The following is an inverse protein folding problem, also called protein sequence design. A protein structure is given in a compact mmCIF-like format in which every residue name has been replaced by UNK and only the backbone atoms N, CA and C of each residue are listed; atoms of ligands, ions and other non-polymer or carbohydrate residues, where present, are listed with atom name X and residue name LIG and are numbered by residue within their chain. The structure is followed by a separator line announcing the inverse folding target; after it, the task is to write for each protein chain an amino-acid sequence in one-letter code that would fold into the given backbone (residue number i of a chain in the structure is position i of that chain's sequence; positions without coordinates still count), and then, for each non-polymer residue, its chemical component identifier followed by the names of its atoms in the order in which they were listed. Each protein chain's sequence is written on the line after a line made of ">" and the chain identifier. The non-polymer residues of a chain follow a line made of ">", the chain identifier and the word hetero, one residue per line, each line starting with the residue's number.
data_IF_587876008764
#
_entry.id   IF_587876008764
#
_cell.length_a   1.000
_cell.length_b   1.000
_cell.length_c   1.000
_cell.angle_alpha   90.00
_cell.angle_beta   90.00
_cell.angle_gamma   90.00
#
_symmetry.space_group_name_H-M   'P 1'
#
loop_
_entity.id
_entity.type
_entity.pdbx_description
1 polymer ?
#
# COMPACT_ATOMS: atom_id res chain seq x y z
N UNK A 1 -11.41 -33.99 13.25
CA UNK A 1 -12.02 -32.66 12.18
C UNK A 1 -12.26 -31.20 12.79
N UNK A 2 -12.55 -30.57 13.71
CA UNK A 2 -13.10 -29.76 14.26
C UNK A 2 -11.50 -28.74 14.22
N UNK A 3 -10.87 -29.26 14.54
CA UNK A 3 -9.16 -28.45 14.51
C UNK A 3 -8.89 -27.79 13.05
N UNK A 4 -9.48 -28.24 12.07
CA UNK A 4 -8.76 -27.96 10.73
C UNK A 4 -10.23 -27.05 10.14
N UNK A 5 -11.44 -26.89 10.66
CA UNK A 5 -12.45 -25.77 10.27
C UNK A 5 -11.63 -24.64 11.24
N UNK A 6 -11.00 -24.68 12.84
CA UNK A 6 -10.64 -23.47 13.76
C UNK A 6 -9.47 -23.12 13.20
N UNK A 7 -8.64 -23.68 12.73
CA UNK A 7 -7.29 -23.37 12.12
C UNK A 7 -7.76 -22.65 10.62
N UNK A 8 -8.71 -22.87 10.02
CA UNK A 8 -8.82 -21.98 8.79
C UNK A 8 -9.77 -21.00 8.53
N UNK A 9 -10.63 -20.84 9.79
CA UNK A 9 -11.73 -19.84 10.01
C UNK A 9 -11.02 -19.02 11.29
N UNK A 10 -10.02 -19.23 12.18
CA UNK A 10 -9.40 -18.26 13.14
C UNK A 10 -8.46 -18.06 12.60
N UNK A 11 -7.56 -18.03 11.32
CA UNK A 11 -6.46 -17.35 11.02
C UNK A 11 -6.47 -16.65 9.70
N UNK A 12 -8.33 -16.67 9.26
CA UNK A 12 -8.92 -15.30 8.55
C UNK A 12 -8.65 -13.83 9.61
N UNK A 13 -8.63 -13.75 10.87
CA UNK A 13 -8.77 -12.90 11.78
C UNK A 13 -8.01 -11.78 11.45
N UNK A 14 -7.00 -12.01 10.79
CA UNK A 14 -6.00 -10.95 10.56
C UNK A 14 -6.85 -9.83 9.73
N UNK A 15 -6.96 -9.81 8.51
CA UNK A 15 -7.92 -8.99 8.20
C UNK A 15 -8.89 -8.51 8.64
N UNK A 16 -10.31 -9.19 9.43
CA UNK A 16 -11.12 -8.96 10.27
C UNK A 16 -10.08 -7.53 11.32
N UNK A 17 -9.19 -8.60 12.12
CA UNK A 17 -8.75 -7.51 13.19
C UNK A 17 -8.04 -6.32 12.54
N UNK A 18 -7.57 -6.14 11.76
CA UNK A 18 -7.00 -4.78 10.55
C UNK A 18 -8.49 -4.00 10.42
N UNK A 19 -9.85 -4.70 10.00
CA UNK A 19 -10.56 -3.69 9.54
C UNK A 19 -11.33 -3.35 11.03
N UNK A 20 -11.50 -4.08 12.09
CA UNK A 20 -11.47 -3.56 13.42
C UNK A 20 -10.68 -2.38 14.01
N UNK A 21 -9.01 -2.36 14.33
CA UNK A 21 -8.40 -1.28 14.42
C UNK A 21 -8.62 0.25 13.48
N UNK A 22 -8.93 -0.36 12.27
CA UNK A 22 -9.23 0.52 11.18
C UNK A 22 -10.52 1.58 12.22
N UNK A 23 -11.20 0.57 12.80
CA UNK A 23 -12.74 1.16 13.28
C UNK A 23 -12.72 1.49 14.55
N UNK A 24 -11.76 1.12 15.33
CA UNK A 24 -11.93 1.33 16.84
C UNK A 24 -10.64 2.67 17.16
N UNK A 25 -9.86 2.59 16.57
CA UNK A 25 -8.88 3.36 16.40
C UNK A 25 -7.65 4.27 14.99
N UNK A 26 -9.15 4.65 14.34
CA UNK A 26 -8.44 5.21 12.95
C UNK A 26 -6.99 6.41 13.18
N UNK A 27 -7.10 6.84 14.56
CA UNK A 27 -6.29 8.14 14.92
C UNK A 27 -5.08 7.71 15.48
N UNK A 28 -5.18 6.35 15.95
CA UNK A 28 -3.78 5.87 16.28
C UNK A 28 -2.76 5.18 14.84
N UNK A 29 -3.11 4.91 14.19
CA UNK A 29 -2.57 4.47 12.96
C UNK A 29 -2.34 5.74 12.06
N UNK A 30 -3.21 6.58 12.01
CA UNK A 30 -2.80 7.57 11.66
C UNK A 30 -1.96 8.44 12.24
N UNK A 31 -1.85 9.12 12.93
CA UNK A 31 -0.85 9.36 14.19
C UNK A 31 0.39 8.92 14.31
N UNK A 32 0.61 7.97 14.20
CA UNK A 32 2.32 6.75 14.04
C UNK A 32 2.51 6.71 12.39
N UNK A 33 1.55 6.95 11.60
CA UNK A 33 2.17 7.80 10.33
C UNK A 33 2.83 8.84 10.14
N UNK A 34 1.88 10.43 10.64
CA UNK A 34 2.20 11.63 11.01
C UNK A 34 3.64 11.69 11.54
N UNK A 35 3.84 11.22 12.41
CA UNK A 35 4.94 11.32 13.54
C UNK A 35 5.92 10.13 12.37
N UNK A 36 5.81 9.17 12.19
CA UNK A 36 6.89 8.62 11.61
C UNK A 36 7.41 9.69 10.20
N UNK A 37 6.70 10.18 9.41
CA UNK A 37 7.23 11.06 8.71
C UNK A 37 7.83 12.24 9.29
N UNK A 38 7.11 12.59 10.23
CA UNK A 38 8.15 13.72 11.04
C UNK A 38 9.66 13.61 11.03
N UNK A 39 9.83 12.08 11.82
CA UNK A 39 11.03 11.96 12.17
C UNK A 39 11.77 11.66 10.78
N UNK A 40 10.69 11.53 9.39
CA UNK A 40 11.80 11.29 8.39
C UNK A 40 12.15 12.35 7.44
N UNK A 41 11.52 13.49 7.71
CA UNK A 41 11.65 15.32 7.93
C UNK A 41 12.82 15.75 8.05
N UNK A 42 12.63 15.34 9.93
CA UNK A 42 13.77 15.45 10.51
C UNK A 42 14.57 15.04 9.80
N UNK A 43 15.47 13.57 9.95
CA UNK A 43 16.43 13.55 9.58
C UNK A 43 16.61 13.71 8.14
N UNK A 44 15.97 13.86 7.40
CA UNK A 44 15.94 14.47 6.16
C UNK A 44 16.67 15.56 5.78
N UNK A 45 16.27 16.87 6.88
CA UNK A 45 16.76 18.23 7.20
C UNK A 45 17.74 18.29 8.13
N UNK A 46 18.39 17.40 8.73
CA UNK A 46 19.64 17.33 9.36
C UNK A 46 20.78 16.37 8.61
N UNK A 47 20.15 16.12 7.26
CA UNK A 47 21.44 15.30 6.88
C UNK A 47 21.68 16.50 5.59
N UNK A 48 21.21 17.40 4.74
CA UNK A 48 21.26 18.46 4.08
C UNK A 48 21.40 19.62 4.83
N UNK A 49 21.99 19.86 6.19
CA UNK A 49 22.24 20.98 6.33
C UNK A 49 23.22 22.03 5.74
N UNK A 50 23.12 22.88 5.36
CA UNK A 50 24.10 23.80 4.49
C UNK A 50 23.33 23.70 2.87
N UNK A 51 22.51 22.92 2.32
CA UNK A 51 21.66 22.91 1.03
C UNK A 51 21.08 23.66 1.09
N UNK A 52 21.00 24.40 -0.04
CA UNK A 52 19.72 25.37 -0.31
C UNK A 52 18.54 24.86 -1.58
N UNK A 53 18.67 23.84 -2.06
CA UNK A 53 17.50 23.08 -2.75
C UNK A 53 17.47 22.01 -2.06
N UNK A 54 16.30 22.22 -0.97
CA UNK A 54 15.61 21.51 0.17
C UNK A 54 14.24 20.93 -0.38
N UNK A 55 14.12 19.84 -0.24
CA UNK A 55 12.70 19.48 -0.50
C UNK A 55 11.32 20.16 0.29
N UNK A 56 10.37 20.12 0.14
CA UNK A 56 9.55 20.41 1.24
C UNK A 56 8.91 19.58 2.11
N UNK A 57 9.15 19.72 3.44
CA UNK A 57 8.36 18.55 4.17
C UNK A 57 7.07 17.88 4.17
N UNK A 58 7.08 16.58 4.66
CA UNK A 58 6.00 16.14 3.97
C UNK A 58 4.53 15.95 5.43
N UNK A 59 4.95 15.81 6.56
CA UNK A 59 4.24 16.01 7.91
C UNK A 59 3.34 17.02 7.83
N UNK A 60 3.90 18.47 7.97
CA UNK A 60 3.11 19.46 7.75
C UNK A 60 2.60 19.81 6.22
N UNK A 61 2.89 19.33 5.63
CA UNK A 61 2.07 19.39 3.87
C UNK A 61 0.96 18.44 4.62
N UNK A 62 1.40 17.30 4.85
CA UNK A 62 -0.38 16.85 5.41
C UNK A 62 -1.06 17.01 6.21
N UNK A 63 -0.84 17.65 7.34
CA UNK A 63 -1.19 18.10 8.57
C UNK A 63 -2.59 19.33 8.11
N UNK A 64 -2.27 19.66 6.61
CA UNK A 64 -3.16 20.62 6.51
C UNK A 64 -4.25 20.58 5.96
N UNK A 65 -4.10 18.87 5.26
CA UNK A 65 -5.70 18.41 5.23
C UNK A 65 -6.09 17.68 6.54
N UNK A 66 -7.51 18.18 6.71
CA UNK A 66 -8.85 17.29 7.23
C UNK A 66 -8.51 15.87 6.67
N UNK A 67 -8.50 14.96 8.33
CA UNK A 67 -8.52 13.77 8.14
C UNK A 67 -10.38 13.22 7.70
N UNK A 68 -10.49 13.35 6.53
CA UNK A 68 -12.09 12.57 6.57
C UNK A 68 -12.30 11.47 6.59
N UNK A 69 -13.17 10.64 7.63
CA UNK A 69 -13.40 9.64 7.92
C UNK A 69 -14.71 9.29 7.61
N UNK A 70 -14.56 8.72 5.93
CA UNK A 70 -16.23 8.32 5.79
C UNK A 70 -16.58 6.96 5.27
N UNK A 71 -17.72 6.32 6.05
CA UNK A 71 -17.67 5.37 5.84
C UNK A 71 -18.45 4.92 4.68
N UNK A 72 -19.11 5.45 4.02
CA UNK A 72 -18.78 5.23 2.00
C UNK A 72 -17.58 4.63 1.75
N UNK A 73 -16.94 5.60 1.87
CA UNK A 73 -15.21 4.97 0.73
C UNK A 73 -14.85 3.97 1.88
N UNK A 74 -14.92 3.66 3.02
CA UNK A 74 -14.68 2.35 3.60
C UNK A 74 -15.65 0.89 2.64
N UNK A 75 -16.86 1.05 2.58
CA UNK A 75 -17.31 0.13 1.96
C UNK A 75 -17.14 -0.01 0.53
N UNK A 76 -16.55 1.15 -0.37
CA UNK A 76 -15.73 0.87 -1.29
C UNK A 76 -14.23 0.80 -1.28
N UNK A 77 -13.66 0.69 -0.68
CA UNK A 77 -12.30 -0.13 0.08
C UNK A 77 -12.54 -1.54 -0.03
N UNK A 78 -13.77 -2.13 1.00
CA UNK A 78 -13.75 -3.37 1.09
C UNK A 78 -14.18 -4.02 -0.33
N UNK A 79 -15.26 -2.95 -1.02
CA UNK A 79 -15.77 -3.78 -2.08
C UNK A 79 -14.60 -3.63 -3.57
N UNK A 80 -13.55 -2.72 -2.95
CA UNK A 80 -12.80 -2.63 -4.58
C UNK A 80 -11.44 -3.89 -3.85
N UNK A 81 -11.25 -4.05 -2.26
CA UNK A 81 -10.28 -5.33 -2.28
C UNK A 81 -11.25 -6.65 -2.57
N UNK A 82 -12.31 -6.74 -2.74
CA UNK A 82 -12.91 -7.93 -3.68
C UNK A 82 -12.86 -7.89 -5.31
N UNK A 83 -12.33 -6.65 -5.81
CA UNK A 83 -12.67 -6.02 -7.25
C UNK A 83 -11.03 -6.52 -7.88
N UNK A 84 -10.30 -5.90 -6.72
CA UNK A 84 -8.55 -6.24 -7.38
C UNK A 84 -8.02 -7.43 -7.40
N UNK A 85 -8.60 -8.58 -6.57
CA UNK A 85 -7.92 -10.04 -6.87
C UNK A 85 -8.36 -10.20 -8.52
N UNK A 86 -9.37 -10.55 -9.13
CA UNK A 86 -9.59 -10.28 -10.61
C UNK A 86 -8.46 -9.24 -11.53
N UNK A 87 -8.68 -8.27 -10.98
CA UNK A 87 -7.67 -7.41 -11.85
C UNK A 87 -5.93 -7.37 -11.70
N UNK A 88 -5.40 -8.50 -10.59
CA UNK A 88 -4.12 -8.72 -10.39
C UNK A 88 -4.25 -9.84 -11.24
N UNK A 89 -5.02 -10.74 -11.16
CA UNK A 89 -5.23 -12.20 -11.75
C UNK A 89 -5.43 -11.68 -13.53
N UNK A 90 -5.75 -10.88 -13.66
CA UNK A 90 -5.60 -10.27 -14.97
C UNK A 90 -4.59 -9.41 -15.53
N UNK A 91 -4.07 -8.90 -14.74
CA UNK A 91 -2.46 -7.96 -15.11
C UNK A 91 -1.83 -9.30 -15.32
N UNK A 92 -1.61 -10.20 -14.61
CA UNK A 92 -0.39 -11.27 -14.59
C UNK A 92 -0.57 -11.94 -15.45
N UNK A 93 -2.04 -12.43 -15.95
CA UNK A 93 -1.93 -12.97 -16.96
C UNK A 93 -1.58 -11.69 -18.20
N UNK A 94 -2.04 -10.66 -18.38
CA UNK A 94 -1.66 -9.74 -19.50
C UNK A 94 -0.41 -9.55 -19.36
N UNK A 95 0.80 -8.96 -18.30
CA UNK A 95 2.07 -9.10 -18.64
C UNK A 95 2.71 -10.28 -19.08
N UNK A 96 2.36 -11.64 -18.68
CA UNK A 96 2.84 -13.06 -19.30
C UNK A 96 2.21 -13.20 -20.59
N UNK A 97 1.71 -12.64 -21.48
CA UNK A 97 0.77 -12.41 -22.75
C UNK A 97 -0.03 -14.19 -22.87
N UNK A 98 -1.38 -13.65 -23.57
CA UNK A 98 -2.54 -14.47 -23.37
C UNK A 98 -2.09 -15.58 -23.91
N UNK A 99 -0.95 -16.25 -24.65
CA UNK A 99 -0.60 -17.82 -25.04
C UNK A 99 0.14 -18.18 -23.90
N UNK A 100 1.65 -17.43 -23.11
CA UNK A 100 1.80 -18.94 -22.14
C UNK A 100 0.43 -18.51 -20.72
N UNK A 101 0.12 -17.48 -20.79
CA UNK A 101 -1.02 -17.81 -19.63
C UNK A 101 -2.24 -18.70 -19.57
N UNK A 102 -2.57 -19.02 -20.85
CA UNK A 102 -3.73 -19.84 -21.00
C UNK A 102 -2.72 -21.13 -20.95
N UNK A 103 -1.94 -21.70 -21.20
CA UNK A 103 -0.81 -22.86 -20.80
C UNK A 103 -0.52 -22.90 -19.36
N UNK A 104 -0.04 -22.37 -19.09
CA UNK A 104 0.20 -22.22 -17.56
C UNK A 104 -1.41 -22.72 -16.55
N UNK A 105 -2.48 -21.92 -17.04
CA UNK A 105 -3.88 -21.74 -17.00
C UNK A 105 -4.48 -23.39 -16.95
N UNK A 106 -4.11 -23.83 -17.79
CA UNK A 106 -4.65 -25.08 -18.26
C UNK A 106 -3.76 -26.53 -17.75
N UNK A 107 -2.26 -26.14 -17.96
CA UNK A 107 -1.30 -26.86 -17.13
C UNK A 107 -1.48 -26.89 -15.23
N UNK A 108 -1.49 -25.74 -14.66
CA UNK A 108 -2.10 -25.89 -13.51
C UNK A 108 -3.60 -26.40 -13.23
N UNK A 109 -4.78 -26.03 -14.01
CA UNK A 109 -5.74 -26.77 -14.09
C UNK A 109 -6.20 -28.42 -14.11
N UNK A 110 -5.38 -29.09 -14.67
CA UNK A 110 -4.98 -30.41 -14.82
C UNK A 110 -4.50 -30.55 -14.00
N UNK A 111 -3.01 -30.25 -13.15
CA UNK A 111 -2.37 -31.32 -12.26
C UNK A 111 -2.72 -30.51 -10.61
N UNK A 112 -3.06 -32.07 -10.31
CA UNK A 112 -3.69 -31.85 -9.29
C UNK A 112 -2.76 -31.58 -7.55
N UNK A 113 -1.61 -31.23 -7.67
CA UNK A 113 -0.58 -30.53 -6.94
C UNK A 113 -0.25 -29.38 -7.18
N UNK A 114 -0.98 -28.90 -7.84
CA UNK A 114 -0.30 -26.89 -8.30
C UNK A 114 -0.89 -26.19 -7.63
N UNK A 115 -2.69 -26.56 -7.40
CA UNK A 115 -4.03 -26.09 -7.00
C UNK A 115 -3.63 -25.41 -5.72
N UNK A 116 -2.97 -25.65 -4.82
CA UNK A 116 -2.68 -25.59 -3.53
C UNK A 116 -1.30 -24.31 -3.12
N UNK A 117 -0.64 -24.73 -4.45
CA UNK A 117 -0.11 -23.68 -3.99
C UNK A 117 -0.37 -22.48 -5.44
N UNK A 118 -1.18 -22.77 -5.67
CA UNK A 118 -1.65 -21.45 -7.25
C UNK A 118 -2.50 -20.49 -5.84
N UNK A 119 -3.41 -21.14 -4.94
CA UNK A 119 -3.91 -20.95 -4.35
C UNK A 119 -3.18 -19.77 -2.80
N UNK A 120 -2.22 -20.18 -2.83
CA UNK A 120 -1.44 -19.75 -1.22
C UNK A 120 -0.66 -18.76 -2.44
N UNK A 121 -0.02 -19.08 -3.73
CA UNK A 121 0.49 -17.13 -4.39
C UNK A 121 -0.20 -16.38 -4.62
N UNK A 122 -1.61 -16.33 -5.11
CA UNK A 122 -2.39 -15.63 -5.18
C UNK A 122 -2.93 -14.78 -3.71
N UNK A 123 -2.73 -15.90 -2.99
CA UNK A 123 -3.61 -15.55 -1.40
C UNK A 123 -2.78 -14.17 -1.05
N UNK A 124 -1.26 -14.89 -0.79
CA UNK A 124 -0.30 -13.84 -0.18
C UNK A 124 -0.06 -13.13 -1.15
N UNK A 125 -0.09 -12.79 -2.40
CA UNK A 125 -0.30 -11.79 -3.58
C UNK A 125 -0.93 -11.12 -3.21
N UNK A 126 -2.50 -11.55 -3.43
CA UNK A 126 -3.48 -10.38 -2.76
C UNK A 126 -3.42 -9.42 -1.85
N UNK A 127 -3.24 -10.80 -0.73
CA UNK A 127 -3.11 -9.73 0.74
C UNK A 127 -1.79 -9.07 0.94
N UNK A 128 -0.94 -9.12 0.13
CA UNK A 128 0.22 -8.16 0.42
C UNK A 128 0.17 -6.88 -0.30
N UNK A 129 -0.20 -6.55 -1.53
CA UNK A 129 -1.45 -5.55 -1.91
C UNK A 129 -2.64 -5.23 -1.28
N UNK A 130 -3.43 -5.60 -0.60
CA UNK A 130 -4.43 -5.40 0.13
C UNK A 130 -3.91 -4.23 1.48
N UNK A 131 -2.67 -5.03 2.11
CA UNK A 131 -1.96 -4.36 3.30
C UNK A 131 -1.30 -3.03 2.88
N UNK A 132 -0.90 -3.00 1.51
CA UNK A 132 0.11 -1.91 0.95
C UNK A 132 -1.15 -0.74 0.64
N UNK A 133 -2.23 -1.30 0.61
CA UNK A 133 -3.45 -0.29 0.34
C UNK A 133 -3.49 0.39 1.72
N UNK A 134 -3.93 -0.43 2.59
CA UNK A 134 -4.23 -0.18 4.12
C UNK A 134 -3.11 0.46 4.77
N UNK A 135 -2.00 0.49 4.33
CA UNK A 135 -0.54 1.22 5.30
C UNK A 135 -0.68 2.63 4.50
N UNK A 136 -1.15 2.72 2.77
CA UNK A 136 -1.09 4.05 3.00
C UNK A 136 -2.61 4.77 2.91
N UNK A 137 -3.58 4.05 3.77
CA UNK A 137 -4.64 5.01 4.01
C UNK A 137 -4.68 6.49 4.51
N UNK A 138 -3.71 6.08 5.50
CA UNK A 138 -3.67 7.56 5.92
C UNK A 138 -2.99 8.86 5.15
N UNK A 139 -2.22 8.59 4.33
CA UNK A 139 -2.08 9.93 3.11
C UNK A 139 -3.50 10.09 2.13
N UNK A 140 -3.82 8.68 1.66
CA UNK A 140 -5.16 9.02 0.43
C UNK A 140 -6.32 9.67 1.23
N UNK A 141 -6.65 9.53 2.42
CA UNK A 141 -7.75 9.65 3.19
C UNK A 141 -7.56 11.07 3.62
N UNK A 142 -6.53 11.40 3.31
CA UNK A 142 -6.30 12.78 3.30
C UNK A 142 -6.20 13.85 2.06
N UNK A 143 -5.57 13.69 0.73
CA UNK A 143 -5.78 13.92 0.01
C UNK A 143 -7.00 13.73 -0.78
N UNK A 144 -7.89 12.68 -0.57
CA UNK A 144 -9.36 12.52 -1.48
C UNK A 144 -8.96 12.65 -2.70
N UNK A 145 -8.35 11.96 -3.24
CA UNK A 145 -7.86 11.84 -4.66
C UNK A 145 -8.84 11.06 -5.24
N UNK A 146 -9.29 11.38 -6.86
CA UNK A 146 -10.39 10.20 -7.42
C UNK A 146 -10.06 9.00 -7.25
N UNK A 147 -10.48 8.07 -7.79
CA UNK A 147 -10.46 6.71 -7.61
C UNK A 147 -9.77 6.62 -8.88
N UNK A 148 -9.89 7.11 -10.22
CA UNK A 148 -9.23 6.34 -11.20
C UNK A 148 -7.50 6.80 -11.45
N UNK A 149 -7.43 7.86 -10.37
CA UNK A 149 -6.09 8.58 -10.21
C UNK A 149 -5.55 8.23 -9.44
N UNK A 150 -6.12 7.72 -8.46
CA UNK A 150 -5.44 7.02 -7.50
C UNK A 150 -4.70 5.34 -7.63
N UNK A 151 -5.87 5.07 -8.69
CA UNK A 151 -5.67 3.58 -9.05
C UNK A 151 -4.37 3.76 -10.15
N UNK A 152 -4.10 4.45 -11.12
CA UNK A 152 -3.13 4.64 -11.74
C UNK A 152 -1.91 4.97 -11.19
N UNK A 153 -1.49 5.73 -10.34
CA UNK A 153 -0.55 5.84 -8.74
C UNK A 153 -0.21 5.18 -8.36
N UNK A 154 -0.83 3.66 -8.26
CA UNK A 154 -0.56 2.45 -7.60
C UNK A 154 -0.17 1.57 -8.57
N UNK A 155 -0.41 1.72 -9.59
CA UNK A 155 0.04 0.98 -10.81
C UNK A 155 1.22 1.37 -11.23
N UNK A 156 1.49 2.81 -11.77
CA UNK A 156 2.91 3.04 -11.33
C UNK A 156 4.06 2.94 -10.74
N UNK A 157 3.67 2.78 -9.57
CA UNK A 157 4.71 2.37 -8.21
C UNK A 157 4.89 0.99 -7.95
N UNK A 158 3.76 0.56 -8.78
CA UNK A 158 3.30 -1.15 -8.44
C UNK A 158 4.88 -1.76 -7.99
N UNK A 159 5.83 -2.14 -8.72
CA UNK A 159 6.84 -2.82 -8.09
C UNK A 159 7.58 -2.43 -7.10
N UNK A 160 7.88 -1.45 -6.70
CA UNK A 160 8.65 -0.75 -5.24
C UNK A 160 7.58 -1.00 -4.12
N UNK A 161 6.12 -0.77 -3.96
CA UNK A 161 5.06 -0.70 -3.49
C UNK A 161 5.04 -2.30 -2.82
N UNK A 162 4.63 -3.02 -4.18
CA UNK A 162 4.67 -4.37 -4.00
C UNK A 162 5.45 -5.24 -3.11
N UNK A 163 6.90 -5.05 -3.43
CA UNK A 163 7.91 -5.85 -2.89
C UNK A 163 8.45 -5.67 -1.89
N UNK A 164 8.08 -4.16 -1.29
CA UNK A 164 7.79 -3.56 0.41
C UNK A 164 7.02 -4.18 1.08
N UNK A 165 5.67 -4.58 0.76
CA UNK A 165 4.48 -5.25 0.97
C UNK A 165 4.86 -6.42 1.41
N UNK A 166 4.79 -7.33 0.62
CA UNK A 166 5.23 -9.00 0.71
C UNK A 166 5.88 -9.32 1.84
N UNK A 167 7.13 -8.28 1.99
CA UNK A 167 7.84 -8.48 2.97
C UNK A 167 7.46 -8.37 4.66
N UNK A 168 6.39 -7.13 4.52
CA UNK A 168 5.64 -7.34 6.12
C UNK A 168 4.35 -7.59 6.05
N UNK A 169 3.89 -8.24 5.08
CA UNK A 169 2.58 -9.54 5.12
C UNK A 169 2.96 -10.67 6.12
N UNK A 170 4.25 -11.03 5.86
CA UNK A 170 4.61 -12.04 6.30
C UNK A 170 4.77 -11.87 7.62
N UNK A 171 5.57 -10.99 8.18
CA UNK A 171 5.41 -10.44 9.61
C UNK A 171 4.07 -9.85 10.44
N UNK A 172 3.26 -9.52 9.72
CA UNK A 172 1.66 -9.21 10.02
C UNK A 172 0.88 -10.34 9.81
N UNK A 173 0.83 -11.03 9.45
CA UNK A 173 0.39 -12.77 9.51
C UNK A 173 0.31 -12.85 10.54
N UNK A 174 1.07 -12.84 11.35
CA UNK A 174 1.00 -13.92 13.34
C UNK A 174 -0.03 -12.83 14.09
N UNK A 175 -0.82 -13.39 14.13
CA UNK A 175 -1.97 -13.63 15.17
C UNK A 175 -1.78 -12.40 15.99
N UNK A 176 -0.84 -12.65 17.05
CA UNK A 176 -0.41 -12.11 18.43
C UNK A 176 0.84 -11.09 18.26
N UNK A 177 1.43 -10.96 17.20
CA UNK A 177 3.11 -10.08 16.78
C UNK A 177 2.41 -8.82 16.00
N UNK A 178 1.35 -9.69 15.28
CA UNK A 178 0.70 -8.81 13.63
C UNK A 178 0.45 -7.75 13.61
N UNK A 179 0.12 -6.96 15.12
CA UNK A 179 -0.50 -6.17 15.47
C UNK A 179 0.82 -4.93 15.78
N UNK A 180 1.72 -4.88 16.65
CA UNK A 180 2.97 -4.58 16.61
C UNK A 180 3.72 -4.56 15.38
N UNK A 181 3.85 -5.51 14.56
CA UNK A 181 4.34 -5.30 13.24
C UNK A 181 3.30 -4.49 12.22
N UNK A 182 2.16 -4.61 12.36
CA UNK A 182 1.32 -3.61 11.95
C UNK A 182 1.89 -2.34 11.63
N UNK A 183 2.55 -1.43 13.19
CA UNK A 183 2.67 -0.26 13.89
C UNK A 183 4.30 0.32 13.01
N UNK A 184 4.69 -0.94 12.89
CA UNK A 184 6.30 -0.90 11.95
C UNK A 184 6.48 -0.63 10.85
N UNK A 185 4.85 -1.56 10.33
CA UNK A 185 4.97 -1.32 8.76
C UNK A 185 4.08 -0.27 8.38
N UNK A 186 3.72 0.65 9.35
CA UNK A 186 2.82 1.81 9.13
C UNK A 186 4.12 2.99 8.85
N UNK A 187 5.05 2.93 10.13
CA UNK A 187 6.20 3.94 9.85
C UNK A 187 7.22 3.60 8.66
N UNK A 188 6.83 2.14 8.63
CA UNK A 188 8.05 1.85 7.31
C UNK A 188 7.50 2.07 5.75
N UNK A 189 6.15 2.02 5.78
CA UNK A 189 5.33 2.70 4.80
C UNK A 189 4.96 4.07 3.91
N UNK A 190 5.05 5.06 5.49
CA UNK A 190 5.36 6.64 5.57
C UNK A 190 7.23 6.63 4.97
N UNK A 191 8.30 5.81 4.98
CA UNK A 191 9.20 5.97 4.70
C UNK A 191 9.30 5.63 2.94
N UNK A 192 8.57 4.41 2.69
CA UNK A 192 8.79 4.20 0.98
C UNK A 192 7.90 5.01 0.21
N UNK A 193 6.33 5.68 1.02
CA UNK A 193 5.46 6.88 0.21
C UNK A 193 6.81 8.33 0.17
N UNK A 194 7.44 8.53 1.04
CA UNK A 194 8.12 9.70 0.99
C UNK A 194 9.41 9.57 -0.27
N UNK A 195 9.93 8.56 -0.45
CA UNK A 195 10.80 8.07 -1.33
C UNK A 195 10.21 7.97 -2.60
N UNK A 196 9.14 7.88 -2.47
CA UNK A 196 8.05 7.69 -4.32
C UNK A 196 6.88 8.44 -4.28
N UNK A 197 7.54 9.38 -3.71
CA UNK A 197 6.39 10.79 -4.01
C UNK A 197 6.93 12.47 -3.84
N UNK A 198 6.33 12.95 -4.29
CA UNK A 198 6.59 14.53 -3.74
C UNK A 198 5.53 14.71 -3.23
N UNK A 199 5.57 16.01 -2.13
CA UNK A 199 4.62 16.28 -0.83
C UNK A 199 3.52 16.95 -1.76
N UNK A 200 1.83 16.49 -1.04
CA UNK A 200 1.33 17.10 -1.91
C UNK A 200 0.90 18.63 -1.81
N UNK A 201 0.74 19.34 -2.43
CA UNK A 201 0.58 21.11 -2.28
C UNK A 201 -0.67 21.41 -1.69
N UNK A 202 -0.55 22.42 -1.12
CA UNK A 202 -1.60 23.39 -0.39
C UNK A 202 -2.75 22.87 -0.68
N UNK A 203 -3.99 22.48 0.04
CA UNK A 203 -5.51 22.38 -0.46
C UNK A 203 -5.94 23.24 -1.49
N UNK A 204 -6.21 24.83 -0.87
CA UNK A 204 -6.67 25.39 -2.18
C UNK A 204 -5.69 24.99 -3.79
N UNK A 205 -4.69 24.58 -4.22
CA UNK A 205 -3.58 24.19 -5.21
C UNK A 205 -4.27 22.69 -5.61
N UNK A 206 -4.99 21.70 -5.11
CA UNK A 206 -4.95 20.44 -5.46
C UNK A 206 -5.79 20.47 -6.43
N UNK A 207 -7.16 21.14 -7.02
CA UNK A 207 -8.13 21.65 -7.92
C UNK A 207 -7.18 22.05 -9.22
N UNK A 208 -6.46 22.65 -8.98
CA UNK A 208 -5.37 23.25 -10.17
C UNK A 208 -4.54 22.61 -10.29
N UNK A 209 -3.74 21.91 -9.48
CA UNK A 209 -2.31 20.81 -9.78
C UNK A 209 -2.78 19.51 -10.95
N UNK A 210 -2.54 19.43 -11.20
CA UNK A 210 -2.21 18.23 -11.95
C UNK A 210 -1.40 17.29 -11.51
N UNK A 211 -1.91 16.45 -10.78
CA UNK A 211 -0.78 15.40 -9.84
C UNK A 211 -0.07 14.85 -11.09
N UNK A 212 1.59 15.09 -10.69
CA UNK A 212 2.45 14.32 -11.78
C UNK A 212 2.19 12.76 -11.36
N UNK A 213 1.49 11.90 -11.95
CA UNK A 213 1.33 10.83 -11.85
C UNK A 213 2.57 9.84 -12.20
N UNK A 214 3.34 10.42 -12.90
CA UNK A 214 4.87 9.81 -13.14
C UNK A 214 5.50 9.36 -12.29
N UNK A 215 5.72 8.34 -11.69
CA UNK A 215 7.07 8.07 -11.01
C UNK A 215 8.58 8.53 -11.48
N UNK A 216 9.36 9.22 -11.07
CA UNK A 216 10.62 9.68 -11.68
C UNK A 216 11.20 9.16 -11.02
N UNK A 217 11.72 8.48 -11.39
CA UNK A 217 12.56 7.30 -10.40
C UNK A 217 14.42 8.67 -9.96
N UNK A 218 14.12 8.40 -8.47
CA UNK A 218 14.96 8.89 -7.51
C UNK A 218 16.81 8.94 -8.39
N UNK A 219 17.34 7.21 -9.13
CA UNK A 219 18.05 7.30 -10.17
C UNK A 219 18.39 8.24 -10.96
N UNK A 220 17.49 8.51 -11.83
CA UNK A 220 17.35 9.47 -13.13
C UNK A 220 18.13 10.53 -12.74
N UNK A 221 17.96 11.68 -11.35
CA UNK A 221 18.36 12.64 -11.27
C UNK A 221 20.09 12.50 -10.79
N UNK A 222 20.48 11.54 -10.46
CA UNK A 222 21.66 11.32 -10.68
C UNK A 222 22.34 11.29 -11.89
N UNK A 223 22.49 11.00 -12.62
CA UNK A 223 22.88 10.79 -14.11
C UNK A 223 22.85 12.49 -14.49
N UNK A 224 22.52 13.17 -14.60
CA UNK A 224 22.02 14.32 -14.84
C UNK A 224 22.84 15.25 -13.90
N UNK A 225 23.80 15.08 -12.72
CA UNK A 225 24.47 16.01 -12.11
C UNK A 225 25.67 15.74 -12.06
N UNK A 226 25.80 14.75 -12.84
CA UNK A 226 27.41 14.31 -13.21
C UNK A 226 27.94 14.87 -14.91
#
# INVERSE_FOLDING_TARGET
>A
NYNLWVTNYVLNFPFFGLLFMRYIYPQILDSVFIESLRHVDYVYLRKHEGENDLRPPYAPALERYEYSYDWMEMFQYLKRSFVYPIASAYTLVRSLGYKPAITVGVLMYITPGTKPLAIFILENLFSSRALMRELLEPYFGRIHFETKVRRRWFEEREGILFGFSIAFYQLVKLPLIGMLFYGVAQAAAALVLVKTTEPPPPPDLLSTYRIDYRYRDPREKKIHKE
#
